data_IF_939707859241
#
_entry.id   IF_939707859241
#
_cell.length_a   1.000
_cell.length_b   1.000
_cell.length_c   1.000
_cell.angle_alpha   90.00
_cell.angle_beta   90.00
_cell.angle_gamma   90.00
#
_symmetry.space_group_name_H-M   'P 1'
#
loop_
_entity.id
_entity.type
_entity.pdbx_description
1 polymer ?
#
# COMPACT_ATOMS: atom_id res chain seq x y z
N UNK A 1 -9.88 13.59 22.19
CA UNK A 1 -9.17 11.82 23.22
C UNK A 1 -8.14 11.78 21.89
N UNK A 2 -6.67 11.84 21.54
CA UNK A 2 -6.17 12.11 20.91
C UNK A 2 -6.06 9.88 21.04
N UNK A 3 -6.21 9.15 20.17
CA UNK A 3 -5.92 7.73 20.00
C UNK A 3 -4.92 6.97 19.44
N UNK A 4 -3.89 6.55 20.41
CA UNK A 4 -2.58 5.50 19.95
C UNK A 4 -3.08 4.28 19.88
N UNK A 5 -3.40 3.51 19.09
CA UNK A 5 -3.71 2.78 18.58
C UNK A 5 -2.30 1.65 18.27
N UNK A 6 -2.12 0.28 18.21
CA UNK A 6 -1.38 -0.87 18.21
C UNK A 6 -1.61 -1.79 17.45
N UNK A 7 -1.21 -2.38 16.23
CA UNK A 7 -1.46 -3.46 15.74
C UNK A 7 0.14 -4.30 15.94
N UNK A 8 -0.03 -5.16 16.35
CA UNK A 8 1.41 -5.99 16.35
C UNK A 8 1.10 -7.50 15.68
N UNK A 9 1.37 -7.92 14.54
CA UNK A 9 1.00 -9.25 13.47
C UNK A 9 2.69 -9.97 13.54
N UNK A 10 2.40 -11.47 13.72
CA UNK A 10 3.55 -12.54 13.75
C UNK A 10 3.18 -13.20 12.60
N UNK A 11 3.67 -13.60 11.26
CA UNK A 11 3.35 -14.46 10.29
C UNK A 11 4.67 -15.38 10.72
N UNK A 12 4.41 -16.70 10.95
CA UNK A 12 5.01 -18.00 10.77
C UNK A 12 4.68 -19.32 10.42
N UNK A 13 5.40 -20.26 10.13
CA UNK A 13 5.32 -21.30 9.12
C UNK A 13 5.35 -22.43 10.67
N UNK A 14 3.66 -23.17 10.75
CA UNK A 14 3.84 -24.60 11.29
C UNK A 14 3.07 -25.44 10.82
N UNK A 15 3.44 -26.27 11.11
CA UNK A 15 2.93 -28.21 10.26
C UNK A 15 2.88 -27.38 8.92
N UNK A 16 3.73 -26.76 8.00
CA UNK A 16 3.59 -26.59 6.66
C UNK A 16 2.20 -25.54 6.41
N UNK A 17 1.68 -24.79 7.53
CA UNK A 17 0.65 -23.76 7.41
C UNK A 17 1.28 -22.37 7.42
N UNK A 18 1.41 -21.44 7.11
CA UNK A 18 1.48 -20.29 7.65
C UNK A 18 -0.04 -19.67 8.16
N UNK A 19 0.81 -19.06 9.63
CA UNK A 19 -0.21 -18.81 10.73
C UNK A 19 0.03 -17.44 10.71
N UNK A 20 -0.90 -16.72 11.47
CA UNK A 20 -0.95 -15.29 12.06
C UNK A 20 -1.38 -15.28 13.51
N UNK A 21 -0.20 -14.44 14.05
CA UNK A 21 -0.72 -14.10 15.50
C UNK A 21 -0.49 -12.97 15.30
N UNK A 22 -1.45 -12.21 16.66
CA UNK A 22 -1.31 -10.35 16.64
C UNK A 22 -1.85 -10.19 17.94
N UNK A 23 -0.89 -8.73 18.51
CA UNK A 23 -1.27 -8.34 19.49
C UNK A 23 -1.84 -6.68 18.89
N UNK A 24 -2.70 -6.40 20.07
CA UNK A 24 -3.77 -4.64 19.69
C UNK A 24 -4.02 -3.95 20.65
N UNK A 25 -3.66 -2.64 21.18
CA UNK A 25 -4.42 -1.56 22.07
C UNK A 25 -4.79 -0.99 21.44
N UNK A 26 -6.15 -0.22 22.07
CA UNK A 26 -7.14 0.41 21.56
C UNK A 26 -7.97 -0.37 20.12
N UNK A 27 -8.39 0.61 18.92
CA UNK A 27 -9.87 -0.37 17.84
C UNK A 27 -9.28 -0.81 17.03
N UNK A 28 -7.78 -1.31 16.64
CA UNK A 28 -7.23 -2.05 15.27
C UNK A 28 -7.52 -3.13 16.04
N UNK A 29 -8.26 -3.95 14.65
CA UNK A 29 -8.25 -5.65 14.69
C UNK A 29 -7.80 -6.34 13.74
N UNK A 30 -7.22 -7.67 14.04
CA UNK A 30 -7.53 -8.59 13.08
C UNK A 30 -8.81 -9.30 12.76
N UNK A 31 -9.53 -9.73 11.23
CA UNK A 31 -10.40 -11.00 11.36
C UNK A 31 -10.02 -12.17 11.15
N UNK A 32 -10.63 -13.13 11.43
CA UNK A 32 -10.41 -14.41 11.32
C UNK A 32 -9.43 -14.63 10.05
N UNK A 33 -8.28 -15.13 9.89
CA UNK A 33 -7.27 -15.92 9.34
C UNK A 33 -7.93 -16.43 8.11
N UNK A 34 -8.07 -16.31 6.58
CA UNK A 34 -8.66 -17.42 5.83
C UNK A 34 -7.45 -17.91 4.85
N UNK A 35 -7.79 -18.40 4.07
CA UNK A 35 -6.88 -19.74 3.47
C UNK A 35 -7.82 -19.64 2.16
N UNK A 36 -8.00 -18.72 1.31
CA UNK A 36 -8.55 -18.87 -0.18
C UNK A 36 -7.92 -19.62 -1.27
N UNK A 37 -6.62 -19.69 -0.67
CA UNK A 37 -5.42 -20.41 -1.97
C UNK A 37 -4.91 -21.38 -1.02
N UNK A 38 -5.20 -22.24 0.05
CA UNK A 38 -4.60 -23.10 0.12
C UNK A 38 -4.12 -22.77 1.56
N UNK A 39 -3.36 -23.83 2.59
CA UNK A 39 -2.75 -23.31 4.27
C UNK A 39 -1.04 -22.84 3.66
N UNK A 40 -0.80 -22.46 2.70
CA UNK A 40 0.56 -21.83 2.64
C UNK A 40 0.45 -20.53 2.45
N UNK A 41 -0.93 -19.90 1.80
CA UNK A 41 -1.31 -18.00 1.88
C UNK A 41 -2.09 -17.67 3.43
N UNK A 42 -1.54 -17.19 4.38
CA UNK A 42 -2.46 -16.41 5.35
C UNK A 42 -3.50 -15.05 5.00
N UNK A 43 -4.39 -15.18 4.70
CA UNK A 43 -5.22 -13.84 4.31
C UNK A 43 -5.93 -13.30 5.57
N UNK A 44 -5.63 -11.86 6.09
CA UNK A 44 -5.68 -11.52 7.02
C UNK A 44 -6.38 -9.82 6.79
N UNK A 45 -7.41 -9.68 7.06
CA UNK A 45 -8.59 -8.27 7.04
C UNK A 45 -8.28 -7.76 8.22
N UNK A 46 -7.16 -6.56 8.20
CA UNK A 46 -7.05 -5.16 9.59
C UNK A 46 -8.24 -4.67 8.81
N UNK A 47 -8.87 -4.34 9.92
CA UNK A 47 -9.57 -3.17 10.82
C UNK A 47 -9.49 -2.16 11.51
N UNK A 48 -9.95 -0.82 10.97
CA UNK A 48 -10.09 0.04 12.09
C UNK A 48 -11.49 0.70 12.16
N UNK A 49 -12.23 0.12 13.40
CA UNK A 49 -14.05 0.61 13.45
C UNK A 49 -13.67 2.00 13.78
N UNK A 50 -12.93 2.76 13.87
CA UNK A 50 -13.50 4.31 14.05
C UNK A 50 -14.07 4.66 12.37
N UNK A 51 -13.03 4.24 11.46
CA UNK A 51 -13.36 4.49 10.24
C UNK A 51 -12.40 5.37 9.52
N UNK A 52 -11.71 6.38 10.21
CA UNK A 52 -10.79 7.20 10.11
C UNK A 52 -9.76 7.88 11.54
N UNK A 53 -9.11 8.71 11.06
CA UNK A 53 -8.00 9.44 11.51
C UNK A 53 -8.59 11.01 12.17
N UNK A 54 -8.49 11.77 13.14
CA UNK A 54 -8.15 12.90 13.45
C UNK A 54 -6.77 13.33 13.85
N UNK A 55 -7.09 14.85 13.94
CA UNK A 55 -6.06 15.37 14.33
C UNK A 55 -5.23 14.96 15.87
N UNK A 56 -4.09 14.72 15.98
CA UNK A 56 -3.44 14.05 16.79
C UNK A 56 -3.47 11.97 17.17
N UNK A 57 -4.45 11.41 16.20
CA UNK A 57 -4.37 10.11 16.54
C UNK A 57 -2.91 9.17 15.57
N UNK A 58 -2.79 8.37 16.20
CA UNK A 58 -1.85 7.48 15.42
C UNK A 58 -2.22 6.17 15.55
N UNK A 59 -2.42 5.62 14.31
CA UNK A 59 -2.40 4.32 14.32
C UNK A 59 -0.60 3.52 13.61
N UNK A 60 -0.07 2.61 15.01
CA UNK A 60 0.63 1.96 14.92
C UNK A 60 0.75 0.66 14.87
N UNK A 61 1.15 -0.04 13.59
CA UNK A 61 0.96 -1.29 12.76
C UNK A 61 2.08 -1.86 12.49
N UNK A 62 2.62 -2.88 13.19
CA UNK A 62 3.69 -3.38 12.87
C UNK A 62 3.64 -5.20 12.43
N UNK A 63 4.00 -5.13 10.96
CA UNK A 63 4.01 -7.11 11.04
C UNK A 63 5.45 -7.70 10.50
N UNK A 64 5.62 -8.68 11.44
CA UNK A 64 7.09 -9.26 11.23
C UNK A 64 6.56 -10.76 10.36
N UNK A 65 7.20 -11.32 9.22
CA UNK A 65 7.10 -12.54 8.56
C UNK A 65 7.87 -13.29 8.68
N UNK A 66 8.00 -14.54 9.27
CA UNK A 66 8.84 -15.60 9.83
C UNK A 66 9.51 -15.84 8.71
N UNK A 67 10.66 -16.95 8.63
CA UNK A 67 11.38 -17.69 7.63
C UNK A 67 10.17 -18.25 6.69
N UNK A 68 10.31 -18.60 5.46
CA UNK A 68 9.17 -18.94 4.92
C UNK A 68 7.66 -18.60 4.56
N UNK A 69 7.47 -18.00 5.37
CA UNK A 69 5.90 -17.60 5.88
C UNK A 69 5.56 -16.55 4.59
N UNK A 70 4.07 -16.57 4.36
CA UNK A 70 3.80 -16.24 3.14
C UNK A 70 2.38 -15.04 3.98
N UNK A 71 2.34 -14.10 3.97
CA UNK A 71 1.05 -13.19 4.70
C UNK A 71 0.15 -12.48 3.29
N UNK A 72 -0.77 -12.66 3.46
CA UNK A 72 -1.58 -11.19 3.07
C UNK A 72 -2.26 -10.27 3.83
N UNK A 73 -2.16 -9.15 4.06
CA UNK A 73 -2.98 -7.81 4.45
C UNK A 73 -3.91 -7.10 3.39
N UNK A 74 -4.98 -6.52 3.83
CA UNK A 74 -5.60 -5.98 3.08
C UNK A 74 -6.62 -5.64 4.06
N UNK A 75 -7.58 -4.65 4.10
CA UNK A 75 -8.33 -3.43 4.05
C UNK A 75 -9.72 -3.77 3.91
N UNK A 76 -10.83 -3.61 4.63
CA UNK A 76 -12.45 -3.39 3.98
C UNK A 76 -12.42 -2.53 3.68
N UNK A 77 -12.31 -1.25 3.73
CA UNK A 77 -12.31 -0.26 3.13
C UNK A 77 -11.04 0.93 3.29
N UNK A 78 -11.71 2.24 2.93
CA UNK A 78 -10.43 3.52 2.92
C UNK A 78 -10.10 3.31 4.30
N UNK A 79 -8.85 3.75 4.51
CA UNK A 79 -8.36 4.32 5.62
C UNK A 79 -8.87 5.81 5.37
N UNK A 80 -9.33 6.92 6.15
CA UNK A 80 -10.20 8.26 5.73
C UNK A 80 -9.14 9.11 6.92
N UNK A 81 -8.46 10.09 6.50
CA UNK A 81 -7.50 11.00 7.23
C UNK A 81 -8.71 12.38 7.00
N UNK A 82 -9.50 12.66 8.38
CA UNK A 82 -10.04 13.71 8.76
C UNK A 82 -9.49 15.13 8.39
N UNK A 83 -10.66 16.55 8.90
CA UNK A 83 -10.12 17.75 9.38
C UNK A 83 -9.37 17.58 10.56
N UNK A 84 -7.93 18.25 10.54
CA UNK A 84 -7.55 18.58 11.82
C UNK A 84 -7.34 20.22 12.34
N UNK A 85 -7.48 20.52 13.66
CA UNK A 85 -7.15 21.77 13.77
C UNK A 85 -5.86 22.37 13.78
N UNK A 86 -5.10 21.14 13.73
CA UNK A 86 -3.29 21.80 13.49
C UNK A 86 -2.86 20.47 13.98
N UNK A 87 -3.62 19.53 15.03
CA UNK A 87 -2.50 18.29 14.84
C UNK A 87 -2.84 17.25 13.76
N UNK A 88 -1.16 16.89 13.93
CA UNK A 88 -1.12 15.83 12.67
C UNK A 88 -1.26 14.17 12.99
N UNK A 89 -2.33 13.96 12.39
CA UNK A 89 -2.96 12.18 12.37
C UNK A 89 -1.83 11.21 11.41
N UNK A 90 -1.90 10.13 12.27
CA UNK A 90 -0.19 9.45 11.84
C UNK A 90 -0.76 8.19 11.28
N UNK A 91 -0.61 7.46 10.24
CA UNK A 91 -0.62 6.09 10.17
C UNK A 91 1.03 5.59 9.93
N UNK A 92 1.59 4.86 10.89
CA UNK A 92 2.56 4.32 10.93
C UNK A 92 2.62 2.59 10.80
N UNK A 93 3.11 2.43 9.29
CA UNK A 93 3.28 0.94 9.30
C UNK A 93 4.73 0.35 9.29
N UNK A 94 5.36 -0.67 9.97
CA UNK A 94 6.67 -1.15 9.95
C UNK A 94 6.40 -2.52 9.64
N UNK A 95 7.15 -3.06 8.08
CA UNK A 95 7.08 -4.53 7.95
C UNK A 95 8.51 -4.96 7.69
N UNK A 96 8.67 -6.16 8.52
CA UNK A 96 9.84 -7.16 8.57
C UNK A 96 9.64 -8.50 8.00
N UNK A 97 10.49 -8.45 7.36
CA UNK A 97 10.08 -9.65 6.28
C UNK A 97 11.87 -10.48 6.62
N UNK A 98 11.83 -11.59 6.90
CA UNK A 98 12.57 -13.01 7.02
C UNK A 98 13.18 -13.40 5.76
N UNK A 99 14.07 -14.45 5.79
CA UNK A 99 14.44 -14.89 4.96
C UNK A 99 13.66 -15.77 3.98
N UNK A 100 13.76 -15.96 2.67
CA UNK A 100 12.51 -16.61 1.98
C UNK A 100 10.81 -16.24 2.45
N UNK A 101 10.40 -15.16 2.92
CA UNK A 101 8.95 -14.82 3.67
C UNK A 101 8.46 -13.65 2.41
N UNK A 102 7.54 -13.98 2.17
CA UNK A 102 6.59 -13.64 1.26
C UNK A 102 5.45 -12.47 1.97
N UNK A 103 5.56 -11.35 1.69
CA UNK A 103 3.87 -10.65 2.01
C UNK A 103 3.62 -9.79 0.88
N UNK A 104 1.84 -9.71 1.03
CA UNK A 104 0.94 -9.10 0.75
C UNK A 104 0.90 -7.70 1.36
N UNK A 105 1.06 -6.69 0.80
CA UNK A 105 0.94 -5.54 1.88
C UNK A 105 -0.23 -4.32 0.95
N UNK A 106 -1.58 -4.51 1.24
CA UNK A 106 -2.96 -4.46 0.11
C UNK A 106 -3.57 -3.69 0.60
N UNK A 107 -3.97 -2.79 1.77
CA UNK A 107 -4.74 -1.75 2.16
C UNK A 107 -5.57 -1.32 1.35
N UNK A 108 -6.49 -1.40 0.85
CA UNK A 108 -7.51 -0.26 0.51
C UNK A 108 -6.87 1.06 0.34
N UNK A 109 -7.23 2.39 -0.40
CA UNK A 109 -7.03 3.92 -0.10
C UNK A 109 -6.75 4.59 0.80
N UNK A 110 -6.45 5.65 0.76
CA UNK A 110 -6.38 6.66 1.94
C UNK A 110 -6.86 7.32 1.27
N UNK A 111 -7.90 8.25 2.22
CA UNK A 111 -8.75 9.18 1.65
C UNK A 111 -8.26 10.57 2.10
N UNK A 112 -7.97 11.46 1.71
CA UNK A 112 -7.25 12.93 2.53
C UNK A 112 -8.51 13.65 2.42
N UNK A 113 -9.41 13.57 3.65
CA UNK A 113 -10.70 14.82 3.39
C UNK A 113 -9.67 16.11 3.79
N UNK A 114 -10.67 17.28 3.20
CA UNK A 114 -10.34 18.76 3.35
C UNK A 114 -9.62 19.15 4.46
N UNK A 115 -8.71 20.19 4.66
CA UNK A 115 -8.24 20.60 5.79
C UNK A 115 -7.55 19.22 6.89
N UNK A 116 -7.19 18.35 6.34
CA UNK A 116 -6.20 17.04 6.91
C UNK A 116 -5.09 17.77 7.45
N UNK A 117 -4.50 17.01 8.50
CA UNK A 117 -2.91 17.15 8.70
C UNK A 117 -2.57 16.01 8.92
N UNK A 118 -1.85 15.54 8.09
CA UNK A 118 -1.95 13.80 8.10
C UNK A 118 0.14 13.48 7.83
N UNK A 119 -0.03 12.33 7.81
CA UNK A 119 1.48 11.34 7.27
C UNK A 119 0.56 9.64 7.24
N UNK A 120 0.87 9.48 6.38
CA UNK A 120 0.96 7.92 5.93
C UNK A 120 2.35 7.20 5.97
N UNK A 121 2.45 6.26 6.74
CA UNK A 121 3.99 5.97 6.70
C UNK A 121 4.25 4.75 6.44
N UNK A 122 5.00 3.93 5.73
CA UNK A 122 5.66 3.00 5.34
C UNK A 122 6.84 2.27 5.26
N UNK A 123 7.21 1.77 5.95
CA UNK A 123 8.99 1.16 5.99
C UNK A 123 8.92 0.13 5.97
N UNK A 124 9.91 -0.11 5.56
CA UNK A 124 9.92 -2.22 5.30
C UNK A 124 11.54 -2.86 5.11
N UNK A 125 11.67 -3.55 5.82
CA UNK A 125 13.02 -4.47 5.60
C UNK A 125 12.92 -5.40 5.87
N UNK A 126 13.78 -6.14 4.50
CA UNK A 126 13.78 -7.35 3.79
C UNK A 126 15.06 -8.14 3.95
N UNK A 127 15.20 -9.14 4.67
CA UNK A 127 16.27 -9.81 4.61
C UNK A 127 16.53 -10.74 3.07
N UNK A 128 18.14 -11.62 3.04
CA UNK A 128 17.82 -11.52 1.59
C UNK A 128 16.67 -12.82 1.07
N UNK A 129 16.34 -13.21 -0.04
CA UNK A 129 15.65 -14.25 -0.26
C UNK A 129 13.80 -13.58 -0.05
N UNK A 130 13.58 -12.67 1.12
CA UNK A 130 12.45 -12.24 0.98
C UNK A 130 11.60 -11.13 0.17
N UNK A 131 10.38 -11.54 -0.14
CA UNK A 131 9.71 -10.22 -1.57
C UNK A 131 8.50 -9.85 -0.74
N UNK A 132 8.21 -8.30 -0.80
CA UNK A 132 6.89 -7.70 -0.80
C UNK A 132 6.31 -7.63 -2.20
N UNK A 133 4.91 -7.80 -2.51
CA UNK A 133 3.92 -7.07 -3.05
C UNK A 133 3.09 -5.83 -2.47
N UNK A 134 3.47 -4.66 -2.38
CA UNK A 134 2.54 -3.67 -2.26
C UNK A 134 2.25 -2.60 -2.80
N UNK A 135 0.97 -2.22 -2.06
CA UNK A 135 1.16 -0.50 -2.91
C UNK A 135 0.40 0.74 -1.76
N UNK A 136 0.48 1.86 -2.21
CA UNK A 136 -0.48 2.90 -1.53
C UNK A 136 -1.17 3.84 -2.68
N UNK A 137 -2.39 4.11 -2.61
CA UNK A 137 -3.56 4.55 -3.09
C UNK A 137 -3.77 5.49 -2.50
N UNK A 138 -3.73 7.03 -2.63
CA UNK A 138 -4.33 8.05 -2.28
C UNK A 138 -5.31 8.84 -2.85
N UNK A 139 -5.81 8.91 -2.37
CA UNK A 139 -7.11 9.91 -2.81
C UNK A 139 -7.20 11.55 -1.99
N UNK A 140 -7.36 12.61 -2.97
CA UNK A 140 -7.07 13.96 -2.35
C UNK A 140 -8.70 14.61 -2.79
N UNK A 141 -9.56 14.33 -1.31
CA UNK A 141 -10.76 14.50 -1.53
C UNK A 141 -11.52 14.09 -1.67
N UNK A 142 -13.21 14.08 -1.99
CA UNK A 142 -14.22 13.31 -2.44
C UNK A 142 -14.81 13.90 -3.65
N UNK A 143 -14.54 14.04 -5.10
CA UNK A 143 -14.78 14.57 -6.45
C UNK A 143 -16.18 14.20 -6.25
N UNK A 144 -16.87 13.17 -6.36
CA UNK A 144 -18.01 13.29 -6.91
C UNK A 144 -18.66 13.20 -5.64
N UNK A 145 -18.54 13.95 -4.96
CA UNK A 145 -19.68 14.22 -3.85
C UNK A 145 -19.25 16.00 -3.76
N UNK A 146 -18.38 16.52 -4.59
CA UNK A 146 -18.29 17.80 -4.61
C UNK A 146 -17.49 18.36 -3.57
N UNK A 147 -16.65 17.46 -2.56
CA UNK A 147 -15.58 17.81 -1.85
C UNK A 147 -14.28 17.55 -1.52
N UNK A 148 -13.76 19.04 -2.68
CA UNK A 148 -12.40 18.78 -2.54
C UNK A 148 -11.57 18.82 -1.55
N UNK A 149 -10.11 18.24 -1.71
CA UNK A 149 -9.15 18.91 -0.96
C UNK A 149 -8.26 20.35 -1.17
N UNK A 150 -9.07 21.33 -0.06
CA UNK A 150 -8.81 22.11 -0.58
C UNK A 150 -7.74 23.29 0.73
N UNK A 151 -7.58 22.44 1.21
CA UNK A 151 -7.03 23.10 2.69
C UNK A 151 -6.02 21.70 3.27
N UNK A 152 -4.94 21.72 4.02
CA UNK A 152 -4.24 20.91 4.76
C UNK A 152 -3.09 20.17 3.88
N UNK A 153 -2.46 19.31 4.92
CA UNK A 153 -1.29 18.69 4.12
C UNK A 153 -1.76 17.03 4.67
N UNK A 154 -0.70 16.31 3.18
CA UNK A 154 -0.77 14.91 3.43
C UNK A 154 0.67 14.92 2.88
N UNK A 155 1.42 14.50 4.10
CA UNK A 155 2.47 13.58 3.92
C UNK A 155 2.22 12.34 3.60
N UNK A 156 2.73 11.53 2.45
CA UNK A 156 2.93 9.92 1.59
C UNK A 156 4.73 9.42 2.46
N UNK A 157 4.47 9.00 2.75
CA UNK A 157 5.92 8.19 3.23
C UNK A 157 6.12 6.86 2.54
N UNK A 158 6.72 6.63 1.96
CA UNK A 158 7.31 4.78 1.20
C UNK A 158 8.67 4.90 1.47
N UNK A 159 9.37 3.67 2.29
CA UNK A 159 10.73 3.48 2.57
C UNK A 159 11.17 2.54 3.03
N UNK A 160 12.20 2.00 2.16
CA UNK A 160 13.53 0.60 2.06
C UNK A 160 14.67 1.73 2.54
N UNK A 161 14.69 1.67 3.91
CA UNK A 161 16.12 2.48 4.46
C UNK A 161 17.22 1.51 3.35
N UNK A 162 17.80 3.04 3.19
CA UNK A 162 19.49 3.19 2.37
C UNK A 162 19.23 2.84 0.84
N UNK A 163 17.74 2.25 0.30
CA UNK A 163 17.89 1.90 -0.80
C UNK A 163 16.55 2.48 -1.47
N UNK A 164 15.78 2.99 -1.15
CA UNK A 164 14.60 3.48 -1.57
C UNK A 164 13.52 4.70 -0.76
N UNK A 165 13.35 5.76 -1.17
CA UNK A 165 12.84 6.56 -0.48
C UNK A 165 11.69 7.24 -1.18
N UNK A 166 10.46 7.03 -0.91
CA UNK A 166 9.42 8.08 -2.02
C UNK A 166 8.74 9.08 -0.82
N UNK A 167 8.68 10.28 -0.34
CA UNK A 167 8.17 10.91 0.49
C UNK A 167 7.82 12.18 -0.07
N UNK A 168 6.55 12.43 -0.43
CA UNK A 168 5.86 13.50 -1.39
C UNK A 168 5.31 14.02 0.09
N UNK A 169 5.59 15.79 0.56
CA UNK A 169 4.48 16.58 1.02
C UNK A 169 3.38 17.58 -0.38
N UNK A 170 2.17 16.73 -0.17
CA UNK A 170 0.87 17.63 -0.55
C UNK A 170 0.71 18.20 0.05
N UNK A 171 0.47 19.71 -0.07
CA UNK A 171 0.10 20.63 0.44
C UNK A 171 -1.06 21.19 -0.59
N UNK A 172 -2.16 21.76 0.14
CA UNK A 172 -3.44 21.64 -0.59
C UNK A 172 -3.19 23.22 -1.46
N UNK A 173 -2.60 24.15 -0.77
CA UNK A 173 -2.30 25.27 -1.74
C UNK A 173 -1.53 25.25 -2.15
N UNK A 174 -0.45 24.37 -2.70
CA UNK A 174 0.31 24.35 -3.74
C UNK A 174 -0.41 23.75 -5.11
N UNK A 175 -1.12 24.87 -5.52
CA UNK A 175 -1.89 24.67 -6.96
C UNK A 175 -0.61 24.07 -8.10
N UNK A 176 0.10 24.44 -8.31
CA UNK A 176 1.73 24.16 -8.62
C UNK A 176 1.46 22.89 -8.52
N UNK A 177 1.86 22.11 -7.79
CA UNK A 177 2.32 20.77 -7.49
C UNK A 177 0.73 20.14 -8.00
N UNK A 178 -0.39 20.72 -7.92
CA UNK A 178 -1.58 19.83 -7.65
C UNK A 178 -2.20 19.73 -9.47
N UNK A 179 -2.24 20.97 -9.99
CA UNK A 179 -2.83 21.40 -11.23
C UNK A 179 -1.58 21.21 -12.62
N UNK A 180 -0.35 21.73 -12.57
CA UNK A 180 0.35 21.45 -13.84
C UNK A 180 0.76 19.68 -14.29
N UNK A 181 0.36 20.03 -15.64
CA UNK A 181 1.30 19.06 -16.06
C UNK A 181 2.61 18.52 -15.83
N UNK A 182 3.27 19.27 -14.69
CA UNK A 182 4.67 18.56 -14.37
C UNK A 182 4.69 18.02 -12.73
N UNK A 183 2.99 18.49 -12.16
CA UNK A 183 2.56 17.56 -10.93
C UNK A 183 1.89 16.26 -11.36
N UNK A 184 0.74 16.87 -10.58
CA UNK A 184 -0.65 15.89 -10.77
C UNK A 184 -1.13 16.34 -11.89
N UNK A 185 -1.39 16.84 -12.52
CA UNK A 185 -2.31 16.99 -13.75
C UNK A 185 -3.23 17.28 -13.54
N UNK A 186 -3.65 17.86 -12.49
CA UNK A 186 -5.35 18.32 -12.29
C UNK A 186 -6.25 16.98 -11.72
N UNK A 187 -5.21 15.56 -11.52
CA UNK A 187 -5.49 13.93 -10.82
C UNK A 187 -5.71 14.47 -9.76
N UNK A 188 -6.40 13.43 -8.87
CA UNK A 188 -6.67 13.82 -7.66
C UNK A 188 -6.57 12.47 -6.64
N UNK A 189 -6.29 11.31 -7.29
CA UNK A 189 -5.63 9.87 -7.51
C UNK A 189 -3.89 9.12 -7.48
N UNK A 190 -3.42 9.30 -6.60
CA UNK A 190 -2.49 8.72 -6.75
C UNK A 190 -2.02 7.51 -6.60
N UNK A 191 -1.11 6.95 -7.10
CA UNK A 191 -1.15 5.24 -7.14
C UNK A 191 0.18 4.77 -7.11
N UNK A 192 0.86 3.88 -6.62
CA UNK A 192 1.81 3.32 -6.34
C UNK A 192 1.97 1.64 -5.89
N UNK A 193 2.09 0.59 -7.49
CA UNK A 193 2.16 -0.59 -6.98
C UNK A 193 4.06 -0.94 -6.97
N UNK A 194 4.26 -1.56 -6.09
CA UNK A 194 6.15 -2.13 -5.88
C UNK A 194 6.04 -3.73 -5.65
N UNK A 195 6.74 -4.05 -6.19
CA UNK A 195 7.68 -4.86 -6.16
C UNK A 195 9.03 -5.03 -4.85
N UNK A 196 9.55 -5.26 -3.95
CA UNK A 196 10.46 -4.64 -2.89
C UNK A 196 10.94 -6.50 -2.95
N UNK A 197 12.59 -6.66 -3.33
CA UNK A 197 13.45 -8.02 -2.81
C UNK A 197 14.39 -7.61 -1.82
N UNK A 198 14.51 -8.53 -0.85
CA UNK A 198 15.59 -8.61 -0.07
C UNK A 198 17.20 -8.42 -0.50
N UNK A 199 17.20 -8.92 -2.02
CA UNK A 199 18.33 -9.10 -2.90
C UNK A 199 18.13 -8.36 -3.85
N UNK A 200 19.43 -8.09 -4.78
CA UNK A 200 19.09 -7.47 -6.26
C UNK A 200 18.43 -8.47 -7.04
N UNK A 201 17.60 -8.32 -7.72
CA UNK A 201 17.18 -8.68 -8.85
C UNK A 201 17.76 -9.06 -9.75
N UNK A 202 17.60 -10.37 -10.51
CA UNK A 202 18.73 -10.69 -11.83
C UNK A 202 18.14 -9.55 -12.60
N UNK A 203 18.68 -9.13 -14.12
CA UNK A 203 18.61 -8.37 -15.54
C UNK A 203 17.64 -8.95 -15.79
N UNK A 204 16.79 -10.20 -15.89
CA UNK A 204 15.80 -10.64 -16.59
C UNK A 204 14.62 -10.41 -16.02
N UNK A 205 14.75 -11.45 -14.53
CA UNK A 205 13.66 -10.57 -13.43
C UNK A 205 13.17 -9.30 -13.67
N UNK A 206 14.07 -8.44 -13.29
CA UNK A 206 13.71 -7.05 -13.50
C UNK A 206 12.83 -6.63 -14.63
N UNK A 207 13.81 -6.79 -15.88
CA UNK A 207 13.19 -6.46 -17.14
C UNK A 207 11.91 -7.65 -17.89
N UNK A 208 11.17 -8.76 -16.80
CA UNK A 208 9.92 -9.33 -17.08
C UNK A 208 8.99 -8.13 -16.20
N UNK A 209 9.59 -7.79 -15.01
CA UNK A 209 8.67 -7.19 -14.50
C UNK A 209 8.35 -5.62 -14.81
N UNK A 210 9.21 -5.22 -15.72
CA UNK A 210 9.27 -3.60 -15.57
C UNK A 210 7.93 -3.98 -17.66
N UNK A 211 8.07 -5.02 -18.07
CA UNK A 211 7.71 -5.70 -19.54
C UNK A 211 5.94 -6.07 -19.20
N UNK A 212 5.61 -6.91 -18.19
CA UNK A 212 5.07 -7.28 -18.29
C UNK A 212 4.21 -6.34 -17.31
N UNK A 213 4.59 -5.18 -16.82
CA UNK A 213 3.81 -3.89 -15.74
C UNK A 213 3.40 -3.01 -17.24
N UNK A 214 4.60 -2.75 -18.31
CA UNK A 214 3.77 -2.39 -19.31
C UNK A 214 3.22 -2.84 -20.38
N UNK A 215 2.76 -4.21 -20.74
CA UNK A 215 2.00 -4.09 -21.28
C UNK A 215 0.37 -4.29 -20.08
N UNK A 216 0.20 -4.22 -19.13
CA UNK A 216 -0.48 -4.13 -18.29
C UNK A 216 -1.12 -2.42 -18.70
N UNK A 217 0.01 -1.64 -18.71
CA UNK A 217 -0.23 -0.05 -18.48
C UNK A 217 -0.83 0.25 -20.06
N UNK A 218 -0.50 -0.39 -20.96
CA UNK A 218 -0.25 -0.26 -22.53
C UNK A 218 -2.13 -0.39 -22.49
N UNK A 219 -2.66 -1.42 -22.11
CA UNK A 219 -3.91 -2.11 -22.46
C UNK A 219 -4.72 -1.13 -22.01
N UNK A 220 -4.18 0.03 -20.61
CA UNK A 220 -5.08 0.70 -19.51
C UNK A 220 -5.48 1.62 -20.16
N UNK A 221 -7.05 2.52 -19.15
CA UNK A 221 -6.81 3.98 -19.93
C UNK A 221 -6.70 5.01 -19.32
N UNK A 222 -5.33 4.80 -18.22
CA UNK A 222 -4.47 5.24 -17.51
C UNK A 222 -3.08 5.11 -18.04
N UNK A 223 -2.67 4.26 -19.26
CA UNK A 223 -1.58 4.62 -20.16
C UNK A 223 -0.97 5.84 -19.95
N UNK A 224 -1.18 7.14 -20.52
CA UNK A 224 -1.06 8.20 -20.58
C UNK A 224 -0.28 8.83 -19.24
N UNK A 225 -1.17 8.45 -18.35
CA UNK A 225 -0.44 9.19 -16.63
C UNK A 225 -0.26 8.10 -15.88
N UNK A 226 0.51 6.80 -16.17
CA UNK A 226 0.78 5.42 -15.24
C UNK A 226 2.34 5.20 -16.10
N UNK A 227 3.49 5.03 -15.24
CA UNK A 227 4.60 4.04 -15.90
C UNK A 227 5.58 3.56 -14.92
N UNK A 228 6.40 2.49 -15.73
CA UNK A 228 6.96 1.64 -14.83
C UNK A 228 8.39 1.43 -14.81
N UNK A 229 9.16 1.70 -13.48
CA UNK A 229 10.63 1.75 -13.13
C UNK A 229 11.01 0.95 -12.23
N UNK A 230 12.27 0.97 -12.49
CA UNK A 230 12.89 0.43 -11.14
C UNK A 230 14.20 0.97 -10.68
N UNK A 231 14.19 1.87 -9.69
CA UNK A 231 15.13 2.42 -9.44
C UNK A 231 16.53 2.49 -8.94
N UNK A 232 16.75 1.01 -8.36
CA UNK A 232 17.42 0.22 -8.08
C UNK A 232 17.53 -0.76 -8.29
N UNK A 233 18.44 -2.42 -8.21
CA UNK A 233 18.29 -3.53 -8.00
C UNK A 233 17.43 -4.17 -7.41
N UNK A 234 17.05 -3.43 -6.48
CA UNK A 234 16.08 -4.82 -5.25
C UNK A 234 14.12 -4.26 -5.28
N UNK A 235 14.19 -2.78 -6.33
CA UNK A 235 12.52 -2.14 -6.44
C UNK A 235 12.42 -1.91 -7.84
N UNK A 236 11.21 -2.97 -8.27
CA UNK A 236 10.31 -2.16 -9.52
C UNK A 236 9.06 -1.82 -8.90
N UNK A 237 8.22 -0.78 -9.38
CA UNK A 237 7.56 0.06 -8.89
C UNK A 237 6.39 0.50 -10.49
N UNK A 238 5.52 0.49 -9.88
CA UNK A 238 4.80 1.33 -11.25
C UNK A 238 3.92 2.62 -10.88
N UNK A 239 4.51 3.86 -11.44
CA UNK A 239 3.03 4.89 -10.86
C UNK A 239 1.75 5.54 -11.07
N UNK A 240 1.19 5.59 -11.00
CA UNK A 240 -0.31 5.94 -11.78
C UNK A 240 -0.90 7.74 -11.04
N UNK A 241 -1.16 8.32 -12.08
CA UNK A 241 -2.38 9.67 -11.91
C UNK A 241 -3.35 9.21 -12.30
N UNK A 242 -4.47 9.32 -11.24
CA UNK A 242 -5.67 9.06 -11.91
C UNK A 242 -6.77 9.83 -11.38
N UNK A 243 -8.03 10.26 -12.14
CA UNK A 243 -8.86 11.34 -11.46
C UNK A 243 -10.01 10.96 -10.55
N UNK A 244 -9.70 9.50 -10.42
CA UNK A 244 -10.67 8.51 -9.53
C UNK A 244 -9.98 7.11 -8.85
N UNK A 245 -10.19 6.57 -7.72
CA UNK A 245 -9.64 5.33 -7.35
C UNK A 245 -10.07 4.23 -7.99
N UNK A 246 -11.07 4.24 -8.50
CA UNK A 246 -11.28 2.73 -9.53
C UNK A 246 -10.13 2.29 -10.43
N UNK A 247 -10.35 3.49 -11.41
CA UNK A 247 -9.32 3.42 -11.99
C UNK A 247 -7.83 2.94 -11.74
N UNK A 248 -7.69 3.41 -10.54
CA UNK A 248 -6.18 3.38 -10.21
C UNK A 248 -6.03 1.88 -9.26
N UNK A 249 -7.10 1.42 -8.67
CA UNK A 249 -7.44 0.31 -8.23
C UNK A 249 -6.81 -0.99 -8.96
N UNK A 250 -8.08 -0.56 -10.41
CA UNK A 250 -7.73 -1.41 -11.47
C UNK A 250 -6.88 -1.93 -11.80
N UNK A 251 -5.81 -0.88 -12.22
CA UNK A 251 -4.59 -0.96 -12.90
C UNK A 251 -3.71 -1.79 -11.75
N UNK A 252 -3.26 -1.19 -10.67
CA UNK A 252 -2.79 -2.01 -9.43
C UNK A 252 -3.30 -3.27 -8.96
N UNK A 253 -4.54 -3.51 -8.95
CA UNK A 253 -4.53 -4.74 -8.77
C UNK A 253 -4.56 -6.04 -10.46
N UNK A 254 -4.88 -5.29 -11.69
CA UNK A 254 -3.80 -6.12 -12.62
C UNK A 254 -2.25 -6.27 -12.51
N UNK A 255 -1.45 -5.22 -12.42
CA UNK A 255 -0.44 -5.21 -12.34
C UNK A 255 0.16 -5.80 -10.91
N UNK A 256 -0.46 -6.18 -9.98
CA UNK A 256 -0.41 -7.47 -8.78
C UNK A 256 -0.45 -9.11 -9.56
N UNK A 257 -1.08 -8.69 -9.85
CA UNK A 257 -1.69 -10.03 -10.29
C UNK A 257 -0.40 -10.56 -11.41
N UNK A 258 0.13 -9.57 -12.74
CA UNK A 258 1.24 -10.07 -13.46
C UNK A 258 2.44 -10.66 -12.85
N UNK A 259 2.83 -9.56 -11.63
CA UNK A 259 3.85 -9.92 -10.49
C UNK A 259 3.82 -11.26 -10.05
N UNK A 260 2.23 -11.42 -9.28
CA UNK A 260 2.57 -12.74 -8.97
C UNK A 260 2.79 -13.91 -9.73
N UNK A 261 2.50 -13.98 -10.75
CA UNK A 261 2.75 -14.82 -11.83
C UNK A 261 4.19 -14.73 -11.54
N UNK A 262 4.53 -13.41 -12.06
CA UNK A 262 5.94 -14.10 -12.57
C UNK A 262 7.25 -13.90 -11.21
N UNK A 263 6.72 -13.30 -10.14
CA UNK A 263 7.94 -13.62 -9.11
C UNK A 263 7.50 -14.88 -8.35
N UNK A 264 6.59 -15.42 -7.75
CA UNK A 264 5.78 -16.41 -7.04
C UNK A 264 5.57 -17.68 -7.72
N UNK A 265 4.83 -18.09 -8.89
CA UNK A 265 4.08 -18.45 -9.94
C UNK A 265 3.12 -18.89 -9.63
N UNK A 266 2.18 -17.64 -8.72
CA UNK A 266 0.72 -18.14 -8.38
C UNK A 266 -0.12 -17.53 -8.98
N UNK A 267 -1.10 -17.68 -8.96
CA UNK A 267 -2.37 -17.21 -9.98
C UNK A 267 -2.72 -15.92 -9.15
N UNK A 268 -3.41 -15.19 -10.11
CA UNK A 268 -3.42 -13.45 -9.86
C UNK A 268 -5.01 -13.52 -8.91
N UNK A 269 -4.80 -14.69 -7.73
CA UNK A 269 -6.13 -14.21 -6.64
C UNK A 269 -6.59 -12.98 -6.23
N UNK A 270 -7.78 -12.38 -6.20
CA UNK A 270 -7.98 -11.39 -5.56
C UNK A 270 -8.58 -11.98 -4.16
N UNK A 271 -7.62 -11.46 -3.20
CA UNK A 271 -8.93 -11.25 -1.62
C UNK A 271 -10.05 -11.00 -1.32
N UNK A 272 -10.83 -12.39 -0.87
CA UNK A 272 -12.07 -12.31 -0.67
C UNK A 272 -12.95 -11.09 -0.94
N UNK A 273 -12.79 -9.87 0.19
CA UNK A 273 -13.10 -8.92 0.33
C UNK A 273 -12.97 -8.02 -0.92
N UNK A 274 -12.75 -8.19 -1.74
CA UNK A 274 -12.37 -7.71 -2.87
C UNK A 274 -13.53 -7.26 -3.47
N UNK A 275 -14.42 -9.06 -3.42
CA UNK A 275 -15.67 -9.38 -4.62
C UNK A 275 -17.00 -8.78 -3.57
N UNK A 276 -16.55 -7.71 -3.06
CA UNK A 276 -18.30 -7.25 -2.32
C UNK A 276 -18.88 -6.45 -2.46
#
# INVERSE_FOLDING_TARGET
>A
MTWHARLQLDYTVEAERCVLRHQHTGPLRILQSLYPEGDAVCHNVLVHPPGGLVGGDTLDITATVGPGAHGLLTTPGATRFYRSAGERALQRTELTLAEGARLEWLPLEALCYDACQAENRLTMHLAPGAGLLGWDVTALGLPGASLPFARGQFQQHLEVPGLWLERGLIDAADTRLLDSPLGLAGHRCLASVFFVAGSPLGREARQGALDAAREVIDAHPLAATAGATSPNGRVVIVRALAPLVEPAMDLMQRVRGAWRELFWQLPPTRPRIWAM
#
